data_IF_353682984992
#
_entry.id   IF_353682984992
#
_cell.length_a   1.000
_cell.length_b   1.000
_cell.length_c   1.000
_cell.angle_alpha   90.00
_cell.angle_beta   90.00
_cell.angle_gamma   90.00
#
_symmetry.space_group_name_H-M   'P 1'
#
loop_
_entity.id
_entity.type
_entity.pdbx_description
1 polymer ?
#
# COMPACT_ATOMS: atom_id res chain seq x y z
N UNK A 1 -6.90 26.76 15.53
CA UNK A 1 -7.64 26.08 15.43
C UNK A 1 -6.61 25.15 14.04
N UNK A 2 -5.89 23.95 14.51
CA UNK A 2 -4.87 23.62 13.67
C UNK A 2 -5.86 22.40 12.58
N UNK A 3 -6.46 23.36 11.62
CA UNK A 3 -7.28 21.80 10.84
C UNK A 3 -5.80 21.04 10.78
N UNK A 4 -6.57 19.76 10.59
CA UNK A 4 -5.92 18.67 10.14
C UNK A 4 -5.17 18.65 8.73
N UNK A 5 -3.70 18.75 8.55
CA UNK A 5 -3.31 18.74 6.95
C UNK A 5 -2.66 17.78 7.26
N UNK A 6 -2.05 16.92 8.39
CA UNK A 6 -1.46 16.00 8.57
C UNK A 6 -1.75 14.55 7.34
N UNK A 7 -2.79 14.74 6.90
CA UNK A 7 -3.23 13.61 6.09
C UNK A 7 -3.02 13.71 4.58
N UNK A 8 -2.29 14.68 4.53
CA UNK A 8 -1.57 14.88 2.70
C UNK A 8 -0.12 15.45 2.67
N UNK A 9 0.37 14.48 3.51
CA UNK A 9 2.10 14.53 3.21
C UNK A 9 2.02 13.94 1.96
N UNK A 10 2.40 14.61 0.48
CA UNK A 10 2.86 14.20 -0.43
C UNK A 10 3.74 12.89 0.17
N UNK A 11 3.88 11.92 -0.64
CA UNK A 11 5.21 10.80 -0.77
C UNK A 11 6.40 10.92 -1.16
N UNK A 12 7.12 11.07 -0.98
CA UNK A 12 8.97 10.85 -1.19
C UNK A 12 9.19 10.05 -1.88
N UNK A 13 10.31 10.05 -3.00
CA UNK A 13 10.33 9.39 -3.90
C UNK A 13 11.19 7.84 -3.02
N UNK A 14 11.51 7.93 -1.66
CA UNK A 14 12.00 7.03 -1.03
C UNK A 14 11.07 6.20 -0.35
N UNK A 15 9.73 6.89 0.12
CA UNK A 15 8.27 6.66 0.55
C UNK A 15 7.79 4.94 -1.07
N UNK A 16 7.92 5.85 -1.91
CA UNK A 16 7.30 5.26 -2.98
C UNK A 16 8.23 3.97 -2.98
N UNK A 17 9.57 4.26 -3.31
CA UNK A 17 10.26 2.63 -3.69
C UNK A 17 10.12 1.81 -2.40
N UNK A 18 9.74 2.02 -1.15
CA UNK A 18 9.64 1.39 -0.71
C UNK A 18 8.40 0.48 -0.70
N UNK A 19 7.29 1.58 -0.76
CA UNK A 19 5.92 0.81 -1.49
C UNK A 19 5.86 -0.22 -2.68
N UNK A 20 6.69 0.26 -3.70
CA UNK A 20 7.39 -0.49 -4.55
C UNK A 20 7.78 -1.77 -4.39
N UNK A 21 9.01 -2.54 -3.51
CA UNK A 21 9.18 -3.24 -3.11
C UNK A 21 7.92 -3.91 -1.96
N UNK A 22 7.13 -3.56 -1.55
CA UNK A 22 6.40 -4.10 -0.50
C UNK A 22 5.32 -4.83 -1.61
N UNK A 23 4.61 -4.27 -2.38
CA UNK A 23 4.02 -4.63 -3.65
C UNK A 23 4.45 -5.42 -4.60
N UNK A 24 5.57 -5.98 -5.01
CA UNK A 24 6.25 -6.56 -5.45
C UNK A 24 6.92 -7.94 -4.95
N UNK A 25 7.09 -7.92 -3.51
CA UNK A 25 7.21 -8.88 -1.97
C UNK A 25 5.62 -9.25 -2.62
N UNK A 26 4.68 -8.58 -2.21
CA UNK A 26 3.22 -9.26 -2.61
C UNK A 26 3.06 -10.16 -3.36
N UNK A 27 3.39 -9.43 -4.64
CA UNK A 27 3.08 -10.20 -5.68
C UNK A 27 3.53 -11.27 -5.85
N UNK A 28 4.89 -11.84 -5.19
CA UNK A 28 5.86 -12.49 -5.42
C UNK A 28 5.21 -13.73 -4.20
N UNK A 29 5.18 -13.69 -2.80
CA UNK A 29 4.09 -14.41 -1.96
C UNK A 29 2.94 -14.86 -2.46
N UNK A 30 2.11 -14.35 -3.06
CA UNK A 30 0.58 -14.48 -2.96
C UNK A 30 0.75 -14.92 -4.31
N UNK A 31 2.06 -14.99 -5.17
CA UNK A 31 1.41 -15.68 -6.21
C UNK A 31 0.76 -14.22 -7.68
N UNK A 32 0.35 -13.56 -7.14
CA UNK A 32 -0.77 -12.15 -7.97
C UNK A 32 0.03 -12.34 -9.07
N UNK A 33 -0.02 -12.04 -10.61
CA UNK A 33 0.04 -11.54 -11.96
C UNK A 33 0.37 -9.90 -11.34
N UNK A 34 1.39 -9.59 -11.84
CA UNK A 34 2.45 -8.40 -11.42
C UNK A 34 1.14 -6.98 -12.71
N UNK A 35 0.67 -7.68 -13.69
CA UNK A 35 -0.25 -6.94 -14.67
C UNK A 35 -1.50 -7.62 -14.41
N UNK A 36 -2.73 -6.67 -14.37
CA UNK A 36 -3.95 -7.40 -13.91
C UNK A 36 -4.61 -6.49 -13.06
N UNK A 37 -6.14 -6.60 -12.93
CA UNK A 37 -7.01 -5.86 -12.24
C UNK A 37 -6.47 -5.87 -10.66
N UNK A 38 -6.00 -7.07 -10.51
CA UNK A 38 -5.77 -8.13 -9.09
C UNK A 38 -4.42 -6.68 -8.73
N UNK A 39 -3.16 -6.30 -9.48
CA UNK A 39 -1.79 -5.88 -9.17
C UNK A 39 -2.24 -4.52 -9.52
N UNK A 40 -3.58 -4.20 -10.26
CA UNK A 40 -3.86 -2.35 -9.78
C UNK A 40 -4.75 -2.18 -8.69
N UNK A 41 -5.27 -3.06 -8.05
CA UNK A 41 -6.27 -3.34 -6.59
C UNK A 41 -5.23 -3.40 -5.52
N UNK A 42 -4.10 -4.11 -5.51
CA UNK A 42 -3.20 -4.00 -5.02
C UNK A 42 -2.53 -2.85 -4.55
N UNK A 43 -1.97 -2.87 -5.11
CA UNK A 43 -1.24 -0.94 -5.71
C UNK A 43 -1.72 0.41 -4.93
N UNK A 44 -2.92 0.29 -5.54
CA UNK A 44 -3.94 1.18 -4.98
C UNK A 44 -4.14 0.85 -3.62
N UNK A 45 -4.44 -0.45 -2.97
CA UNK A 45 -4.56 -0.58 -1.65
C UNK A 45 -3.40 -0.23 -0.69
N UNK A 46 -2.32 -0.52 -1.40
CA UNK A 46 -0.68 -0.54 -0.39
C UNK A 46 -0.85 1.35 -0.47
N UNK A 47 -0.93 2.09 -1.10
CA UNK A 47 -1.18 3.32 -1.29
C UNK A 47 -1.97 4.04 -0.48
N UNK A 48 -3.16 3.43 -0.45
CA UNK A 48 -4.40 4.31 0.58
C UNK A 48 -3.86 4.19 1.75
N UNK A 49 -3.54 2.87 2.22
CA UNK A 49 -3.45 2.69 3.49
C UNK A 49 -1.92 3.47 3.89
N UNK A 50 -0.95 3.42 3.18
CA UNK A 50 0.16 3.86 3.56
C UNK A 50 -0.31 5.94 3.93
N UNK A 51 -0.94 6.07 2.90
CA UNK A 51 -1.72 7.64 2.86
C UNK A 51 -2.85 7.65 4.22
N UNK A 52 -3.15 7.25 4.54
CA UNK A 52 -4.02 6.14 5.90
C UNK A 52 -3.07 6.34 6.93
N UNK A 53 -1.86 6.51 6.65
CA UNK A 53 -1.03 6.55 8.53
C UNK A 53 -0.38 5.37 8.76
N UNK A 54 -0.26 4.27 7.90
CA UNK A 54 0.19 2.74 8.31
C UNK A 54 1.48 2.87 7.47
N UNK A 55 2.32 2.96 8.29
CA UNK A 55 4.00 3.21 7.88
C UNK A 55 4.47 1.90 8.50
N UNK A 56 3.88 0.72 9.10
CA UNK A 56 4.55 -0.52 9.64
C UNK A 56 4.46 -0.94 8.23
N UNK A 57 5.17 -1.90 7.77
CA UNK A 57 5.42 -2.76 6.25
C UNK A 57 4.91 -3.78 6.35
N UNK A 58 4.79 -4.54 7.43
CA UNK A 58 4.35 -6.13 8.15
C UNK A 58 2.65 -5.58 8.40
N UNK A 59 2.29 -4.95 8.88
CA UNK A 59 0.99 -4.35 9.04
C UNK A 59 0.23 -4.43 7.32
N UNK A 60 1.07 -3.00 6.50
CA UNK A 60 0.77 -2.89 5.44
C UNK A 60 0.44 -4.19 4.57
N UNK A 61 1.17 -5.17 4.45
CA UNK A 61 1.11 -6.04 3.57
C UNK A 61 0.11 -7.09 4.03
N UNK A 62 -0.37 -6.84 5.73
CA UNK A 62 -1.58 -7.63 6.22
C UNK A 62 -2.78 -7.09 6.14
N UNK A 63 -3.03 -6.00 6.02
CA UNK A 63 -4.14 -5.21 5.68
C UNK A 63 -4.16 -5.18 3.98
N UNK A 64 -3.20 -4.85 3.25
CA UNK A 64 -3.44 -5.17 1.43
C UNK A 64 -4.16 -6.47 1.40
N UNK A 65 -4.20 -7.38 1.85
CA UNK A 65 -3.81 -9.02 1.23
C UNK A 65 -5.60 -9.06 2.25
N UNK A 66 -5.99 -8.54 3.51
CA UNK A 66 -7.49 -8.93 4.32
C UNK A 66 -8.38 -8.37 3.56
N UNK A 67 -8.27 -7.21 3.30
CA UNK A 67 -9.70 -6.81 2.45
C UNK A 67 -10.35 -7.22 1.15
N UNK A 68 -9.98 -8.63 1.02
CA UNK A 68 -10.21 -9.67 -0.20
C UNK A 68 -11.60 -10.67 0.17
N UNK A 69 -12.10 -9.99 1.34
CA UNK A 69 -13.12 -10.84 1.78
C UNK A 69 -14.62 -10.57 2.47
N UNK A 70 -15.51 -10.11 1.35
CA UNK A 70 -16.72 -9.56 1.90
C UNK A 70 -17.52 -9.66 0.42
#
# INVERSE_FOLDING_TARGET
MERHDELCRPLTPAEVDILGRVFDDLLAEYCIPSEGPDADNLAARVFTLYQSGVRDLELLKKLAIQSGTS
#
